data_IF_111924454959
#
_entry.id   IF_111924454959
#
_cell.length_a   1.000
_cell.length_b   1.000
_cell.length_c   1.000
_cell.angle_alpha   90.00
_cell.angle_beta   90.00
_cell.angle_gamma   90.00
#
_symmetry.space_group_name_H-M   'P 1'
#
loop_
_entity.id
_entity.type
_entity.pdbx_description
1 polymer ?
#
# COMPACT_ATOMS: atom_id res chain seq x y z
N UNK A 1 -12.11 2.88 -7.10
CA UNK A 1 -11.05 3.64 -6.46
C UNK A 1 -9.95 3.99 -7.17
N UNK A 2 -9.42 5.29 -6.81
CA UNK A 2 -8.33 6.12 -7.52
C UNK A 2 -7.39 6.07 -6.78
N UNK A 3 -6.47 6.21 -7.90
CA UNK A 3 -4.97 5.78 -7.70
C UNK A 3 -4.42 7.15 -7.68
N UNK A 4 -3.10 7.71 -6.75
CA UNK A 4 -2.26 9.05 -6.81
C UNK A 4 -1.04 7.82 -6.95
N UNK A 5 -0.22 8.07 -7.55
CA UNK A 5 1.52 8.03 -7.60
C UNK A 5 2.54 9.39 -7.55
N UNK A 6 3.63 9.16 -6.65
CA UNK A 6 4.47 9.95 -6.46
C UNK A 6 5.37 9.85 -6.32
N UNK A 7 6.79 10.24 -6.64
CA UNK A 7 8.31 9.48 -7.03
C UNK A 7 8.56 9.22 -5.18
N UNK A 8 9.33 8.51 -4.90
CA UNK A 8 9.74 8.65 -3.60
C UNK A 8 10.29 9.87 -2.65
N UNK A 9 9.84 9.93 -1.73
CA UNK A 9 10.52 10.85 -0.59
C UNK A 9 12.46 10.58 -0.39
N UNK A 10 12.79 11.54 -0.46
CA UNK A 10 14.49 11.82 -0.37
C UNK A 10 15.01 10.52 0.63
N UNK A 11 14.39 10.50 1.53
CA UNK A 11 14.42 9.49 2.60
C UNK A 11 14.24 8.48 3.09
N UNK A 12 13.93 7.75 1.97
CA UNK A 12 13.39 6.30 1.43
C UNK A 12 14.43 5.76 0.18
N UNK A 13 14.90 4.27 0.74
CA UNK A 13 16.13 4.46 -0.32
C UNK A 13 15.28 3.49 -1.30
N UNK A 14 15.88 3.86 -2.82
CA UNK A 14 15.84 3.24 -3.78
C UNK A 14 15.72 1.41 -3.53
N UNK A 15 14.86 1.06 -4.26
CA UNK A 15 15.66 -0.84 -4.25
C UNK A 15 16.85 -0.97 -4.91
N UNK A 16 17.51 -0.39 -6.19
CA UNK A 16 18.27 -0.48 -6.85
C UNK A 16 18.33 0.47 -6.90
N UNK A 17 19.87 1.01 -8.03
CA UNK A 17 20.25 2.08 -8.77
C UNK A 17 19.62 2.05 -10.51
N UNK A 18 19.20 3.22 -10.41
CA UNK A 18 18.25 3.18 -11.61
C UNK A 18 16.93 3.23 -11.48
N UNK A 19 16.30 2.57 -10.55
CA UNK A 19 14.52 1.97 -10.29
C UNK A 19 14.26 3.37 -9.84
N UNK A 20 13.13 3.18 -10.27
CA UNK A 20 12.04 4.32 -10.06
C UNK A 20 10.43 3.92 -9.32
N UNK A 21 10.81 3.37 -7.72
CA UNK A 21 9.93 3.23 -7.14
C UNK A 21 8.73 4.84 -7.06
N UNK A 22 7.74 4.09 -6.48
CA UNK A 22 6.68 5.29 -6.80
C UNK A 22 6.17 5.12 -5.09
N UNK A 23 5.82 6.06 -4.16
CA UNK A 23 4.74 5.98 -3.15
C UNK A 23 3.49 6.41 -4.21
N UNK A 24 2.37 5.34 -3.74
CA UNK A 24 0.90 5.55 -4.13
C UNK A 24 -0.06 5.63 -3.04
N UNK A 25 -1.12 6.68 -2.99
CA UNK A 25 -2.22 6.52 -2.14
C UNK A 25 -3.38 5.96 -3.35
N UNK A 26 -3.95 5.18 -2.46
CA UNK A 26 -5.20 4.68 -3.05
C UNK A 26 -6.67 5.35 -2.04
N UNK A 27 -7.63 6.12 -3.13
CA UNK A 27 -9.02 6.33 -2.51
C UNK A 27 -10.02 6.02 -2.58
N UNK A 28 -11.07 6.02 -1.74
CA UNK A 28 -12.54 5.38 -2.13
C UNK A 28 -12.46 3.49 -1.98
N UNK A 29 -13.57 3.48 -1.51
CA UNK A 29 -13.63 1.50 -1.02
C UNK A 29 -13.55 0.77 -1.93
N UNK A 30 -13.31 -0.16 -1.41
CA UNK A 30 -13.05 -1.27 -2.62
C UNK A 30 -14.75 -1.73 -3.07
N UNK A 31 -14.93 -2.36 -3.84
CA UNK A 31 -16.21 -3.12 -4.69
C UNK A 31 -16.99 -4.17 -3.82
N UNK A 32 -18.11 -4.00 -2.99
CA UNK A 32 -18.78 -4.58 -2.23
C UNK A 32 -18.68 -4.02 -0.71
N UNK A 33 -17.78 -3.27 -0.51
CA UNK A 33 -17.40 -2.86 0.92
C UNK A 33 -18.92 -2.06 1.88
N UNK A 34 -18.68 -2.81 2.86
CA UNK A 34 -19.83 -2.29 3.72
C UNK A 34 -20.26 -0.71 3.76
N UNK A 35 -21.42 -0.54 3.10
CA UNK A 35 -21.98 1.14 3.61
C UNK A 35 -21.92 1.50 4.94
N UNK A 36 -21.33 2.88 4.67
CA UNK A 36 -21.03 3.37 6.21
C UNK A 36 -20.01 3.14 7.40
N UNK A 37 -19.31 1.93 6.58
CA UNK A 37 -18.12 1.06 7.59
C UNK A 37 -16.70 2.39 6.76
N UNK A 38 -15.50 2.50 7.68
CA UNK A 38 -14.63 3.41 7.84
C UNK A 38 -13.59 2.76 6.93
N UNK A 39 -13.01 3.88 5.62
CA UNK A 39 -12.88 3.74 4.24
C UNK A 39 -11.31 4.71 4.40
N UNK A 40 -10.27 4.73 5.15
CA UNK A 40 -9.17 5.49 5.12
C UNK A 40 -8.45 5.33 3.68
N UNK A 41 -7.85 6.47 3.52
CA UNK A 41 -6.90 6.01 2.18
C UNK A 41 -5.86 5.28 2.53
N UNK A 42 -5.38 4.45 1.60
CA UNK A 42 -4.67 3.12 1.45
C UNK A 42 -3.24 3.44 0.90
N UNK A 43 -1.94 3.33 1.56
CA UNK A 43 -0.78 3.50 1.19
C UNK A 43 0.17 2.60 0.37
N UNK A 44 0.68 2.04 -0.17
CA UNK A 44 2.14 1.38 -0.30
C UNK A 44 2.94 1.79 -1.65
N UNK A 45 4.01 1.11 -1.31
CA UNK A 45 5.00 1.78 -2.41
C UNK A 45 5.24 0.05 -3.69
N UNK A 46 5.80 0.97 -4.64
CA UNK A 46 5.50 -0.27 -5.68
C UNK A 46 6.62 0.08 -6.40
N UNK A 47 7.37 -1.02 -7.40
CA UNK A 47 8.62 -0.68 -8.38
C UNK A 47 8.34 -1.58 -9.73
N UNK A 48 7.60 -1.21 -10.74
CA UNK A 48 7.46 -2.03 -11.67
C UNK A 48 8.74 -3.14 -12.08
N UNK A 49 9.91 -2.31 -11.90
CA UNK A 49 10.92 -3.07 -12.36
C UNK A 49 11.22 -4.02 -11.54
N UNK A 50 10.91 -4.32 -10.31
CA UNK A 50 10.94 -5.55 -9.49
C UNK A 50 10.20 -6.11 -9.54
N UNK A 51 9.03 -5.78 -9.92
CA UNK A 51 7.38 -6.52 -9.80
C UNK A 51 7.02 -6.61 -8.18
N UNK A 52 7.54 -5.85 -7.60
CA UNK A 52 6.86 -6.03 -6.07
C UNK A 52 6.80 -4.49 -5.34
N UNK A 53 5.56 -4.90 -4.62
CA UNK A 53 5.11 -3.82 -3.91
C UNK A 53 4.90 -3.43 -2.73
N UNK A 54 5.21 -3.28 -1.82
CA UNK A 54 4.16 -3.07 0.23
C UNK A 54 3.06 -3.42 0.41
N UNK A 55 2.95 -4.43 0.95
CA UNK A 55 1.16 -4.55 1.60
C UNK A 55 1.01 -3.01 1.97
N UNK A 56 -0.65 -2.66 1.12
CA UNK A 56 -1.49 -1.86 1.54
C UNK A 56 -1.30 -1.13 3.28
N UNK A 57 -1.53 -0.11 3.65
CA UNK A 57 -1.44 0.21 5.09
C UNK A 57 -2.11 1.60 5.29
N UNK A 58 -2.63 1.89 5.90
CA UNK A 58 -4.01 3.22 6.09
C UNK A 58 -2.11 4.11 6.79
N UNK A 59 -1.48 3.92 6.74
CA UNK A 59 0.06 5.03 7.38
C UNK A 59 0.81 5.04 6.24
N UNK A 60 0.74 5.92 6.42
CA UNK A 60 2.53 6.50 4.63
C UNK A 60 3.39 5.94 5.94
N UNK A 61 3.89 6.06 6.88
CA UNK A 61 5.14 5.90 7.94
C UNK A 61 5.41 4.18 7.09
N UNK A 62 4.33 3.90 8.09
CA UNK A 62 4.53 2.13 7.59
C UNK A 62 4.77 1.55 6.54
N UNK A 63 4.14 2.41 5.08
CA UNK A 63 4.77 1.93 3.85
C UNK A 63 5.91 1.94 3.66
N UNK A 64 6.56 2.63 4.03
CA UNK A 64 8.41 3.48 3.85
C UNK A 64 8.42 2.36 4.41
N UNK A 65 8.77 2.26 6.21
CA UNK A 65 8.95 1.43 6.78
C UNK A 65 8.89 -0.06 6.18
N UNK A 66 8.19 -0.14 5.89
CA UNK A 66 7.75 -1.81 5.04
C UNK A 66 8.99 -1.84 4.01
N UNK A 67 9.21 -0.79 2.86
CA UNK A 67 10.23 -0.45 1.84
C UNK A 67 11.13 -0.61 2.39
N UNK A 68 11.91 0.51 3.13
CA UNK A 68 13.19 0.22 3.66
C UNK A 68 14.10 -1.12 4.31
N UNK A 69 13.30 -1.55 4.42
CA UNK A 69 13.53 -3.14 4.92
C UNK A 69 13.19 -4.31 4.12
N UNK A 70 14.12 -4.65 3.40
CA UNK A 70 14.00 -5.46 2.29
C UNK A 70 13.26 -7.05 2.58
N UNK A 71 13.80 -7.45 3.53
CA UNK A 71 13.62 -8.89 4.33
C UNK A 71 12.31 -8.79 4.97
N UNK A 72 11.39 -7.91 4.95
CA UNK A 72 9.74 -7.45 5.21
C UNK A 72 9.13 -8.38 4.74
N UNK A 73 8.30 -9.04 5.63
CA UNK A 73 7.30 -10.15 5.58
C UNK A 73 5.85 -9.49 4.64
N UNK A 74 6.15 -8.09 4.54
CA UNK A 74 5.40 -7.15 4.07
C UNK A 74 5.36 -6.22 2.59
N UNK A 75 5.65 -7.60 1.51
CA UNK A 75 5.75 -7.33 0.01
C UNK A 75 4.57 -8.38 -0.42
N UNK A 76 4.58 -8.12 -1.47
CA UNK A 76 3.85 -8.67 -2.17
C UNK A 76 4.24 -8.44 -3.84
N UNK A 77 3.98 -9.30 -4.88
CA UNK A 77 4.06 -8.85 -6.16
C UNK A 77 3.11 -8.33 -6.69
N UNK A 78 3.07 -7.29 -7.84
CA UNK A 78 2.27 -6.25 -8.20
C UNK A 78 1.05 -6.77 -8.29
N UNK A 79 1.60 -7.96 -9.37
CA UNK A 79 0.31 -8.57 -10.05
C UNK A 79 -0.95 -9.12 -8.87
N UNK A 80 -0.52 -9.09 -7.66
CA UNK A 80 -1.09 -9.55 -6.42
C UNK A 80 -1.86 -8.26 -5.82
N UNK A 81 -1.30 -6.84 -6.16
CA UNK A 81 -1.38 -5.49 -5.21
C UNK A 81 -3.30 -5.39 -5.35
N UNK A 82 -3.76 -5.67 -6.46
CA UNK A 82 -5.43 -5.32 -6.41
C UNK A 82 -6.32 -5.96 -4.80
N UNK A 83 -5.88 -7.38 -4.71
CA UNK A 83 -6.58 -8.44 -3.82
C UNK A 83 -5.92 -7.84 -2.56
N UNK A 84 -4.48 -7.74 -2.34
CA UNK A 84 -3.85 -7.49 -1.02
C UNK A 84 -4.38 -5.66 -0.72
N UNK A 85 -4.81 -4.95 -1.38
CA UNK A 85 -6.00 -3.15 -0.90
C UNK A 85 -7.34 -3.85 -0.59
N UNK A 86 -7.85 -4.90 -1.08
CA UNK A 86 -9.34 -5.29 -1.20
C UNK A 86 -8.99 -6.00 0.68
N UNK A 87 -8.28 -6.82 1.02
CA UNK A 87 -7.67 -7.28 1.80
C UNK A 87 -7.53 -6.47 3.09
N UNK A 88 -6.67 -5.74 3.06
CA UNK A 88 -6.05 -4.63 3.93
C UNK A 88 -7.15 -3.12 4.14
N UNK A 89 -8.24 -3.27 3.40
CA UNK A 89 -9.29 -2.52 4.00
C UNK A 89 -10.09 -3.18 4.24
N UNK A 90 -10.63 -4.61 4.09
CA UNK A 90 -11.18 -5.43 4.83
C UNK A 90 -10.77 -5.99 6.28
N UNK A 91 -9.44 -5.72 6.61
CA UNK A 91 -8.75 -6.08 7.85
C UNK A 91 -9.53 -4.73 8.71
N UNK A 92 -9.05 -3.40 8.20
CA UNK A 92 -9.83 -2.58 8.56
C UNK A 92 -10.95 -2.47 8.99
N UNK A 93 -11.98 -2.90 8.28
CA UNK A 93 -13.40 -3.19 8.84
C UNK A 93 -13.52 -3.75 9.95
N UNK A 94 -12.89 -5.22 10.17
CA UNK A 94 -12.93 -6.03 10.95
C UNK A 94 -12.38 -5.67 12.27
N UNK A 95 -11.04 -4.98 12.22
CA UNK A 95 -10.53 -4.49 13.94
C UNK A 95 -11.11 -3.27 13.91
N UNK A 96 -11.77 -2.28 13.70
CA UNK A 96 -12.43 -1.22 13.67
C UNK A 96 -13.40 -1.06 14.37
N UNK A 97 -14.40 -2.70 14.59
CA UNK A 97 -15.59 -2.31 14.91
C UNK A 97 -15.62 -3.24 15.99
N UNK A 98 -14.30 -2.73 17.15
CA UNK A 98 -13.97 -2.59 18.69
C UNK A 98 -13.69 -1.63 19.22
N UNK A 99 -13.96 -0.59 18.71
CA UNK A 99 -14.00 0.85 19.01
C UNK A 99 -15.66 1.38 19.36
#
# INVERSE_FOLDING_TARGET
MQQISSPLPPSVPLCAAGHHPQLVETWGAPQGHRIGAPCPSMFHIECYRCGLATVPTPSRAMAESRWTHPTSQHRVPIAGLRRAREQACAALVLNGAAA
#
